data_IF_041207602747
#
_entry.id   IF_041207602747
#
_cell.length_a   1.000
_cell.length_b   1.000
_cell.length_c   1.000
_cell.angle_alpha   90.00
_cell.angle_beta   90.00
_cell.angle_gamma   90.00
#
_symmetry.space_group_name_H-M   'P 1'
#
loop_
_entity.id
_entity.type
_entity.pdbx_description
1 polymer ?
#
# COMPACT_ATOMS: atom_id res chain seq x y z
N UNK A 1 44.43 11.03 18.62
CA UNK A 1 44.31 10.30 20.12
C UNK A 1 43.08 9.11 19.57
N UNK A 2 43.76 7.85 19.83
CA UNK A 2 43.42 7.03 19.77
C UNK A 2 43.30 6.41 21.16
N UNK A 3 42.10 5.65 21.33
CA UNK A 3 42.12 4.63 22.91
C UNK A 3 41.50 3.53 22.61
N UNK A 4 42.50 2.66 23.20
CA UNK A 4 42.32 1.36 23.34
C UNK A 4 41.60 0.60 24.53
N UNK A 5 41.08 0.33 24.45
CA UNK A 5 40.20 -0.80 25.51
C UNK A 5 40.89 -2.20 25.40
N UNK A 6 41.22 -2.19 26.26
CA UNK A 6 41.97 -4.04 26.88
C UNK A 6 41.12 -4.05 28.36
N UNK A 7 40.82 -5.54 28.57
CA UNK A 7 40.78 -6.44 30.02
C UNK A 7 39.62 -6.85 29.97
N UNK A 8 38.58 -7.32 30.53
CA UNK A 8 39.58 -8.96 30.75
C UNK A 8 38.87 -10.19 30.94
N UNK A 9 39.36 -11.27 30.35
CA UNK A 9 38.15 -12.49 30.41
C UNK A 9 38.27 -13.99 31.63
N UNK A 10 38.00 -13.69 32.14
CA UNK A 10 37.86 -15.20 33.70
C UNK A 10 36.91 -16.04 32.86
N UNK A 11 37.74 -17.55 32.79
CA UNK A 11 37.44 -18.72 32.94
C UNK A 11 37.00 -19.09 34.65
N UNK A 12 35.91 -20.14 34.91
CA UNK A 12 36.42 -21.00 35.91
C UNK A 12 35.85 -21.92 35.82
N UNK A 13 36.81 -23.18 35.68
CA UNK A 13 36.57 -24.77 35.04
C UNK A 13 36.42 -25.12 37.04
N UNK A 14 35.63 -25.51 37.23
CA UNK A 14 35.39 -26.70 38.74
C UNK A 14 34.82 -28.46 38.60
N UNK A 15 35.13 -28.94 38.71
CA UNK A 15 34.84 -30.39 38.10
C UNK A 15 34.55 -31.28 38.68
N UNK A 16 33.87 -31.98 37.92
CA UNK A 16 32.82 -33.18 38.86
C UNK A 16 33.30 -34.61 39.76
N UNK A 17 32.20 -34.33 40.74
CA UNK A 17 32.81 -36.04 41.14
C UNK A 17 31.12 -36.42 41.70
N UNK A 18 31.20 -38.13 40.92
CA UNK A 18 30.14 -39.03 41.22
C UNK A 18 30.33 -39.65 42.48
N UNK A 19 28.78 -39.77 43.45
CA UNK A 19 29.13 -41.11 43.98
C UNK A 19 27.83 -41.26 44.66
N UNK A 20 27.58 -42.79 44.45
CA UNK A 20 26.23 -43.68 44.44
C UNK A 20 25.41 -44.01 45.61
N UNK A 21 24.73 -44.76 45.40
CA UNK A 21 23.87 -45.09 46.59
C UNK A 21 22.93 -44.53 47.54
N UNK A 22 21.61 -45.23 47.96
CA UNK A 22 20.79 -46.23 47.87
C UNK A 22 19.29 -45.65 48.60
N UNK A 23 18.29 -46.08 47.61
CA UNK A 23 16.90 -45.26 47.86
C UNK A 23 16.01 -46.52 49.17
N UNK A 24 15.17 -44.99 49.79
CA UNK A 24 14.28 -45.75 50.78
C UNK A 24 12.83 -45.79 50.22
N UNK A 25 12.02 -46.23 51.02
CA UNK A 25 11.17 -46.66 50.65
C UNK A 25 9.55 -46.55 50.32
N UNK A 26 8.84 -46.71 49.17
CA UNK A 26 7.37 -46.56 48.21
C UNK A 26 5.90 -46.43 49.44
N UNK A 27 5.57 -45.16 49.22
CA UNK A 27 4.24 -45.44 49.69
C UNK A 27 3.35 -45.10 48.25
N UNK A 28 2.50 -45.99 48.21
CA UNK A 28 1.61 -46.42 47.47
C UNK A 28 0.55 -45.01 47.63
N UNK A 29 0.38 -44.45 45.95
CA UNK A 29 -0.73 -43.37 46.20
C UNK A 29 -1.39 -43.81 44.67
N UNK A 30 -2.35 -43.99 44.52
CA UNK A 30 -3.61 -44.79 43.64
C UNK A 30 -3.51 -43.72 42.36
N UNK A 31 -3.15 -45.14 41.36
CA UNK A 31 -3.23 -44.47 40.11
C UNK A 31 -5.19 -44.33 39.54
N UNK A 32 -4.88 -42.57 39.72
CA UNK A 32 -6.02 -42.23 38.87
C UNK A 32 -6.32 -42.35 37.24
N UNK A 33 -6.95 -42.52 36.29
CA UNK A 33 -7.01 -43.06 35.03
C UNK A 33 -6.71 -41.71 34.15
N UNK A 34 -6.03 -41.58 32.94
CA UNK A 34 -5.79 -40.86 32.17
C UNK A 34 -7.14 -40.23 31.55
N UNK A 35 -7.09 -38.98 31.82
CA UNK A 35 -8.37 -38.42 31.04
C UNK A 35 -8.04 -37.91 29.56
N UNK A 36 -8.47 -38.30 28.85
CA UNK A 36 -7.92 -37.85 27.64
C UNK A 36 -7.65 -36.51 27.36
N UNK A 37 -6.40 -35.64 27.28
CA UNK A 37 -6.86 -34.11 27.32
C UNK A 37 -7.00 -33.82 25.88
N UNK A 38 -8.06 -33.86 25.08
CA UNK A 38 -8.63 -33.25 23.83
C UNK A 38 -7.75 -31.78 23.14
N UNK A 39 -6.81 -32.11 22.44
CA UNK A 39 -5.90 -31.46 22.10
C UNK A 39 -6.58 -29.95 21.32
N UNK A 40 -7.39 -28.79 22.11
CA UNK A 40 -8.27 -27.98 21.58
C UNK A 40 -6.92 -27.67 20.26
N UNK A 41 -6.85 -27.13 18.78
CA UNK A 41 -5.75 -27.14 18.17
C UNK A 41 -5.96 -25.23 18.58
N UNK A 42 -3.87 -25.10 17.99
CA UNK A 42 -4.05 -23.83 17.97
C UNK A 42 -5.60 -23.20 17.55
N UNK A 43 -5.94 -22.16 17.85
CA UNK A 43 -7.24 -21.26 17.34
C UNK A 43 -6.01 -20.32 16.55
N UNK A 44 -5.30 -20.43 15.32
CA UNK A 44 -5.23 -18.82 14.67
C UNK A 44 -5.69 -17.48 14.96
N UNK A 45 -4.59 -16.87 15.62
CA UNK A 45 -5.07 -15.92 15.66
C UNK A 45 -5.45 -15.13 15.07
N UNK A 46 -7.08 -14.47 15.10
CA UNK A 46 -8.02 -14.02 13.72
C UNK A 46 -7.21 -12.35 13.57
N UNK A 47 -6.75 -12.53 12.43
CA UNK A 47 -6.62 -11.60 11.78
C UNK A 47 -7.42 -10.41 12.27
N UNK A 48 -7.53 -9.38 13.60
CA UNK A 48 -8.47 -8.51 13.87
C UNK A 48 -7.65 -7.79 12.94
N UNK A 49 -8.41 -7.29 11.75
CA UNK A 49 -7.93 -5.74 11.04
C UNK A 49 -7.94 -4.62 11.84
N UNK A 50 -6.99 -3.80 11.72
CA UNK A 50 -6.92 -2.44 12.41
C UNK A 50 -7.63 -1.42 12.12
N UNK A 51 -8.77 -1.65 10.87
CA UNK A 51 -9.02 -0.84 10.01
C UNK A 51 -10.40 -0.63 10.74
N UNK A 52 -11.69 0.16 11.30
CA UNK A 52 -12.93 0.49 11.41
C UNK A 52 -13.79 0.31 10.37
N UNK A 53 -13.01 0.53 9.02
CA UNK A 53 -13.74 0.36 7.80
C UNK A 53 -12.90 -0.94 6.60
N UNK A 54 -13.83 -1.59 6.56
CA UNK A 54 -13.94 -3.31 6.04
C UNK A 54 -13.18 -3.31 4.93
N UNK A 55 -14.21 -1.97 4.02
CA UNK A 55 -13.69 -2.06 2.50
C UNK A 55 -12.09 -2.07 2.60
N UNK A 56 -11.24 -1.05 3.25
CA UNK A 56 -10.21 -0.85 2.92
C UNK A 56 -9.11 -1.98 3.03
N UNK A 57 -9.51 -2.94 3.43
CA UNK A 57 -8.77 -4.31 3.15
C UNK A 57 -9.88 -5.53 2.57
N UNK A 58 -10.37 -4.91 1.93
CA UNK A 58 -11.25 -6.19 0.80
C UNK A 58 -11.28 -5.46 -0.73
N UNK A 59 -10.62 -4.10 -1.02
CA UNK A 59 -10.12 -3.66 -2.41
C UNK A 59 -8.98 -4.69 -2.83
N UNK A 60 -9.51 -5.47 -4.01
CA UNK A 60 -8.36 -6.81 -4.27
C UNK A 60 -7.17 -6.36 -4.90
N UNK A 61 -6.00 -6.99 -4.54
CA UNK A 61 -4.50 -6.26 -4.66
C UNK A 61 -4.20 -6.32 -6.12
N UNK A 62 -3.42 -5.24 -6.32
CA UNK A 62 -2.72 -5.16 -7.85
C UNK A 62 -1.28 -6.12 -7.63
N UNK A 63 -1.27 -6.86 -8.36
CA UNK A 63 -0.31 -8.11 -8.55
C UNK A 63 0.59 -7.17 -9.28
N UNK A 64 2.15 -7.31 -9.40
CA UNK A 64 3.24 -7.23 -9.50
C UNK A 64 4.50 -7.51 -9.77
N UNK A 65 4.79 -7.95 -10.88
CA UNK A 65 6.45 -8.50 -10.98
C UNK A 65 7.65 -7.04 -10.46
N UNK A 66 8.27 -7.41 -9.07
CA UNK A 66 8.94 -6.26 -9.02
C UNK A 66 10.56 -7.10 -8.89
N UNK A 67 11.25 -6.60 -10.21
CA UNK A 67 12.77 -6.80 -10.65
C UNK A 67 13.82 -7.44 -9.31
N UNK A 68 13.49 -6.17 -9.04
CA UNK A 68 14.57 -5.77 -7.26
C UNK A 68 14.50 -7.09 -6.79
N UNK A 69 12.95 -7.34 -6.07
CA UNK A 69 12.98 -8.52 -5.35
C UNK A 69 13.28 -10.09 -5.89
N UNK A 70 13.12 -10.14 -7.64
CA UNK A 70 13.82 -11.43 -7.50
C UNK A 70 15.22 -11.12 -8.02
N UNK A 71 15.86 -10.15 -7.95
CA UNK A 71 17.45 -10.03 -8.12
C UNK A 71 17.84 -10.33 -6.79
N UNK A 72 17.09 -9.75 -5.74
CA UNK A 72 17.55 -9.86 -4.65
C UNK A 72 17.26 -11.58 -3.98
N UNK A 73 16.60 -12.00 -4.69
CA UNK A 73 16.03 -13.36 -3.93
C UNK A 73 15.11 -13.12 -3.06
N UNK A 74 14.01 -11.88 -2.81
CA UNK A 74 13.33 -11.68 -2.03
C UNK A 74 12.17 -12.17 -2.14
N UNK A 75 11.71 -13.05 -3.84
CA UNK A 75 10.19 -13.38 -4.27
C UNK A 75 10.68 -14.32 -5.45
N UNK A 76 9.87 -15.43 -5.74
CA UNK A 76 9.88 -15.86 -6.73
C UNK A 76 8.38 -16.13 -7.70
N UNK A 77 8.22 -14.70 -7.40
CA UNK A 77 7.05 -14.47 -8.46
C UNK A 77 6.12 -13.37 -8.28
N UNK A 78 5.12 -12.80 -8.91
CA UNK A 78 4.43 -11.58 -8.32
C UNK A 78 4.02 -11.35 -6.97
N UNK A 79 3.91 -10.08 -6.47
CA UNK A 79 3.52 -9.61 -5.15
C UNK A 79 2.64 -8.66 -5.19
N UNK A 80 1.72 -9.14 -4.28
CA UNK A 80 0.46 -8.26 -4.03
C UNK A 80 0.74 -6.85 -3.86
N UNK A 81 0.10 -5.35 -4.29
CA UNK A 81 0.21 -4.57 -3.08
C UNK A 81 -1.48 -4.45 -3.30
N UNK A 82 -1.63 -3.60 -1.90
CA UNK A 82 -2.88 -3.41 -1.36
C UNK A 82 -3.05 -2.07 -0.58
N UNK A 83 -4.49 -1.74 -1.53
CA UNK A 83 -4.91 -0.60 -1.17
C UNK A 83 -4.56 0.11 0.52
N UNK A 84 -4.71 -1.13 1.30
CA UNK A 84 -4.89 -0.12 2.85
C UNK A 84 -3.23 0.29 3.18
N UNK A 85 -2.21 0.39 2.35
CA UNK A 85 -0.94 0.33 2.03
C UNK A 85 -0.62 1.83 1.46
N UNK A 86 -1.55 2.12 0.76
CA UNK A 86 -1.76 3.54 -0.14
C UNK A 86 -2.43 4.09 0.74
N UNK A 87 -3.60 3.04 1.79
CA UNK A 87 -4.18 4.39 3.07
C UNK A 87 -3.26 4.79 3.87
N UNK A 88 -2.33 4.17 4.01
CA UNK A 88 -1.08 4.27 4.88
C UNK A 88 -0.47 5.48 4.27
N UNK A 89 0.18 5.14 3.69
CA UNK A 89 0.87 6.51 2.22
C UNK A 89 0.02 7.84 2.62
N UNK A 90 -0.80 8.16 2.14
CA UNK A 90 -1.63 8.68 1.96
C UNK A 90 -1.88 9.24 3.27
N UNK A 91 -2.19 8.49 4.23
CA UNK A 91 -3.00 8.60 5.76
C UNK A 91 -3.89 8.84 5.95
N UNK A 92 -5.06 8.52 4.84
CA UNK A 92 -6.33 8.35 4.97
C UNK A 92 -7.05 7.72 3.41
N UNK A 93 -8.44 6.98 3.62
CA UNK A 93 -8.70 6.66 2.73
C UNK A 93 -9.77 8.01 2.02
N UNK A 94 -9.93 7.92 0.84
CA UNK A 94 -10.63 9.20 0.02
C UNK A 94 -11.19 8.98 -1.12
N UNK A 95 -12.10 9.75 -2.00
CA UNK A 95 -12.18 9.88 -2.96
C UNK A 95 -10.98 9.75 -4.18
N UNK A 96 -10.01 10.57 -3.86
CA UNK A 96 -8.82 10.38 -4.20
C UNK A 96 -7.57 10.05 -4.28
N UNK A 97 -7.82 8.83 -3.09
CA UNK A 97 -6.42 7.74 -2.47
C UNK A 97 -7.44 6.66 -3.56
N UNK A 98 -8.80 6.11 -3.33
CA UNK A 98 -9.51 5.49 -4.27
C UNK A 98 -9.33 5.78 -5.75
N UNK A 99 -9.93 6.76 -5.82
CA UNK A 99 -9.54 7.24 -7.56
C UNK A 99 -8.15 6.71 -8.01
N UNK A 100 -6.65 7.04 -7.59
CA UNK A 100 -5.60 6.97 -7.92
C UNK A 100 -5.43 5.11 -7.64
N UNK A 101 -5.38 4.57 -7.53
CA UNK A 101 -5.62 3.12 -7.04
C UNK A 101 -6.41 2.95 -8.31
N UNK A 102 -7.34 3.47 -8.44
CA UNK A 102 -8.65 2.51 -9.78
C UNK A 102 -7.56 3.71 -11.19
N UNK A 103 -7.40 4.65 -10.78
CA UNK A 103 -6.55 4.88 -12.56
C UNK A 103 -5.18 4.30 -12.74
N UNK A 104 -4.84 3.68 -11.48
CA UNK A 104 -3.25 2.75 -11.79
C UNK A 104 -3.96 1.38 -12.38
N UNK A 105 -5.12 0.97 -11.86
CA UNK A 105 -5.60 -0.43 -12.09
C UNK A 105 -5.91 -0.42 -13.41
N UNK A 106 -6.78 -0.06 -13.54
CA UNK A 106 -7.01 0.62 -15.24
C UNK A 106 -6.03 0.89 -16.38
N UNK A 107 -5.30 1.67 -15.99
CA UNK A 107 -3.91 1.96 -17.10
C UNK A 107 -3.16 0.57 -17.09
N UNK A 108 -2.94 0.02 -15.71
CA UNK A 108 -2.04 -1.02 -15.43
C UNK A 108 -2.69 -2.34 -16.64
N UNK A 109 -4.17 -2.89 -16.84
CA UNK A 109 -5.20 -3.66 -17.13
C UNK A 109 -4.75 -3.03 -18.80
N UNK A 110 -5.31 -1.90 -19.56
CA UNK A 110 -4.78 -1.61 -20.67
C UNK A 110 -3.52 -1.83 -21.18
N UNK A 111 -2.18 -1.43 -20.37
CA UNK A 111 -0.91 -1.82 -21.03
C UNK A 111 -0.25 -3.30 -20.77
N UNK A 112 -1.03 -3.98 -20.21
CA UNK A 112 -0.38 -5.75 -19.68
C UNK A 112 -1.43 -6.29 -19.86
N UNK A 113 -2.42 -6.40 -21.44
CA UNK A 113 -3.60 -7.31 -21.54
C UNK A 113 -3.60 -9.07 -21.33
N UNK A 114 -4.46 -9.34 -21.86
CA UNK A 114 -4.52 -10.72 -21.39
C UNK A 114 -4.14 -11.44 -20.13
N UNK A 115 -4.44 -10.59 -18.85
CA UNK A 115 -3.80 -11.34 -17.22
C UNK A 115 -2.45 -11.21 -17.76
N UNK A 116 -1.80 -10.28 -18.35
CA UNK A 116 -0.55 -9.89 -18.01
C UNK A 116 0.14 -9.42 -17.23
N UNK A 117 1.07 -9.96 -15.93
CA UNK A 117 1.09 -9.44 -14.99
C UNK A 117 2.22 -8.07 -15.29
N UNK A 118 1.96 -6.90 -14.79
CA UNK A 118 2.60 -5.65 -14.82
C UNK A 118 3.94 -5.71 -13.97
N UNK A 119 4.97 -4.90 -14.57
CA UNK A 119 6.15 -5.19 -14.20
C UNK A 119 6.55 -3.68 -13.82
N UNK A 120 6.87 -3.45 -12.22
CA UNK A 120 7.25 -2.59 -10.93
C UNK A 120 8.72 -1.81 -12.45
N UNK A 121 8.43 -0.59 -12.15
CA UNK A 121 9.41 0.36 -12.88
C UNK A 121 9.79 0.17 -14.59
N UNK A 122 8.71 -1.01 -14.95
CA UNK A 122 8.91 -0.97 -16.23
C UNK A 122 7.41 0.35 -16.90
N UNK A 123 7.22 1.24 -15.90
CA UNK A 123 6.20 2.22 -16.18
C UNK A 123 6.93 3.32 -16.23
N UNK A 124 6.49 4.77 -17.23
CA UNK A 124 6.12 6.05 -17.28
C UNK A 124 5.54 6.64 -17.40
N UNK A 125 4.94 7.70 -16.09
CA UNK A 125 3.87 8.22 -15.94
C UNK A 125 4.09 9.92 -16.46
N UNK A 126 3.19 10.82 -17.30
CA UNK A 126 2.75 11.71 -17.15
C UNK A 126 1.55 12.41 -16.65
N UNK A 127 2.43 13.24 -15.43
CA UNK A 127 0.70 13.63 -14.17
C UNK A 127 0.38 14.70 -15.09
N UNK A 128 -0.81 15.48 -15.00
CA UNK A 128 -1.76 16.38 -15.74
C UNK A 128 -1.36 17.77 -15.34
N UNK A 129 -0.65 17.78 -13.98
CA UNK A 129 -0.38 19.75 -13.72
C UNK A 129 0.79 19.81 -12.68
N UNK A 130 0.86 20.12 -11.94
CA UNK A 130 2.31 20.66 -11.28
C UNK A 130 2.03 19.64 -9.89
N UNK A 131 2.87 18.69 -9.05
CA UNK A 131 3.10 18.05 -8.06
C UNK A 131 2.09 18.76 -6.47
N UNK A 132 2.54 20.23 -6.76
CA UNK A 132 1.72 21.01 -5.23
C UNK A 132 0.12 21.51 -5.85
N UNK A 133 0.21 21.06 -7.04
CA UNK A 133 -1.68 21.70 -7.51
C UNK A 133 -2.77 20.52 -7.32
N UNK A 134 -3.33 21.34 -6.02
CA UNK A 134 -4.57 20.41 -5.41
C UNK A 134 -4.15 19.26 -4.91
N UNK A 135 -4.47 17.93 -5.00
CA UNK A 135 -4.08 17.00 -4.49
C UNK A 135 -2.94 15.86 -5.95
N UNK A 136 -2.64 16.32 -6.66
CA UNK A 136 -1.49 16.05 -7.81
C UNK A 136 -0.66 14.94 -7.18
N UNK A 137 -0.23 15.67 -6.50
CA UNK A 137 0.86 14.83 -5.72
C UNK A 137 0.45 13.71 -4.83
N UNK A 138 -0.89 13.70 -4.37
CA UNK A 138 -1.39 12.47 -3.61
C UNK A 138 -1.08 11.30 -4.65
N UNK A 139 -2.25 11.46 -5.79
CA UNK A 139 -2.26 10.88 -6.79
C UNK A 139 -0.74 9.63 -7.36
N UNK A 140 -0.17 10.92 -7.32
CA UNK A 140 1.37 10.33 -8.00
C UNK A 140 2.24 9.71 -7.21
N UNK A 141 2.13 10.08 -5.41
CA UNK A 141 2.34 8.53 -4.65
C UNK A 141 2.17 7.90 -4.40
N UNK A 142 0.62 7.58 -4.94
CA UNK A 142 0.17 6.03 -4.72
C UNK A 142 0.61 5.18 -6.13
N UNK A 143 0.39 6.44 -7.35
CA UNK A 143 0.94 5.93 -8.48
C UNK A 143 1.97 5.36 -8.46
N UNK A 144 3.17 5.66 -8.03
CA UNK A 144 4.58 5.47 -7.67
C UNK A 144 4.82 4.26 -6.49
N UNK A 145 3.90 4.48 -5.86
CA UNK A 145 3.91 3.25 -4.26
C UNK A 145 3.80 1.72 -5.85
N UNK A 146 2.86 1.84 -6.17
CA UNK A 146 2.54 0.72 -7.46
C UNK A 146 2.91 0.56 -8.83
N UNK A 147 3.72 1.06 -9.22
CA UNK A 147 4.41 1.23 -10.60
C UNK A 147 6.19 1.52 -10.68
N UNK A 148 6.59 2.17 -9.54
CA UNK A 148 7.81 1.95 -9.52
C UNK A 148 8.16 3.80 -9.99
N UNK A 149 7.34 4.21 -10.97
CA UNK A 149 7.43 5.64 -11.41
C UNK A 149 7.78 6.95 -10.35
N UNK A 150 9.26 7.21 -10.00
CA UNK A 150 9.31 8.30 -9.11
C UNK A 150 9.78 9.25 -9.86
N UNK A 151 9.29 10.26 -9.26
CA UNK A 151 9.74 11.82 -9.54
C UNK A 151 11.21 11.68 -9.58
N UNK A 152 12.08 13.26 -9.44
CA UNK A 152 13.31 12.83 -9.53
C UNK A 152 13.50 12.78 -7.95
N UNK A 153 13.20 12.33 -6.71
CA UNK A 153 13.46 11.39 -6.02
C UNK A 153 14.05 9.82 -5.76
N UNK A 154 13.41 9.52 -6.97
CA UNK A 154 13.45 7.63 -7.09
C UNK A 154 15.17 7.60 -6.92
N UNK A 155 14.73 6.48 -6.62
CA UNK A 155 16.19 5.24 -6.99
C UNK A 155 16.73 5.23 -8.04
N UNK A 156 18.02 5.77 -8.63
CA UNK A 156 18.74 6.21 -9.78
C UNK A 156 19.11 5.13 -10.13
N UNK A 157 18.97 3.59 -9.65
CA UNK A 157 19.61 2.23 -10.17
C UNK A 157 20.70 1.98 -9.84
N UNK A 158 21.81 2.82 -9.21
CA UNK A 158 23.02 2.88 -9.07
C UNK A 158 23.87 1.64 -9.83
N UNK A 159 24.47 0.74 -9.35
CA UNK A 159 25.25 -0.17 -10.49
C UNK A 159 24.27 -0.91 -11.18
N UNK A 160 22.89 -0.77 -11.07
CA UNK A 160 21.78 -1.63 -11.78
C UNK A 160 21.31 -0.63 -12.97
N UNK A 161 21.50 0.34 -13.01
CA UNK A 161 21.01 1.28 -13.79
C UNK A 161 21.70 0.82 -15.19
N UNK A 162 22.79 -0.13 -15.49
CA UNK A 162 23.01 -0.70 -16.78
C UNK A 162 21.87 -1.13 -17.47
N UNK A 163 20.71 -1.61 -16.65
CA UNK A 163 19.69 -1.68 -17.23
C UNK A 163 18.32 -1.06 -16.38
N UNK A 164 18.20 0.04 -17.64
CA UNK A 164 16.46 1.15 -17.62
C UNK A 164 15.45 0.78 -16.58
N UNK A 165 15.33 -0.87 -16.25
CA UNK A 165 14.54 -1.88 -15.41
C UNK A 165 14.23 -1.59 -14.19
N UNK A 166 15.67 -1.22 -14.06
CA UNK A 166 16.46 -1.14 -12.35
C UNK A 166 16.15 0.42 -12.13
N UNK A 167 15.84 1.38 -13.39
CA UNK A 167 15.74 2.93 -12.67
C UNK A 167 14.26 3.43 -12.23
N UNK A 168 14.29 4.24 -11.37
CA UNK A 168 12.90 4.27 -10.50
C UNK A 168 13.00 5.98 -10.99
N UNK A 169 14.00 6.59 -11.42
CA UNK A 169 13.86 8.26 -10.74
C UNK A 169 13.42 8.52 -11.95
N UNK A 170 13.01 9.70 -12.28
CA UNK A 170 12.16 10.56 -13.40
C UNK A 170 11.42 10.08 -14.12
N UNK A 171 10.62 8.59 -13.57
CA UNK A 171 9.40 8.09 -14.54
C UNK A 171 8.11 8.79 -14.42
N UNK A 172 8.15 9.84 -13.21
CA UNK A 172 7.11 10.18 -12.85
C UNK A 172 7.23 11.77 -13.37
N UNK A 173 6.81 12.62 -14.63
CA UNK A 173 7.08 14.13 -14.79
C UNK A 173 5.71 14.49 -14.55
N UNK A 174 6.20 15.71 -13.62
CA UNK A 174 5.11 16.60 -13.37
C UNK A 174 4.94 17.60 -14.14
N UNK A 175 4.25 18.77 -14.60
CA UNK A 175 4.15 20.09 -15.10
C UNK A 175 5.12 20.74 -13.95
N UNK A 176 5.88 21.57 -14.75
CA UNK A 176 6.29 23.39 -13.60
C UNK A 176 5.64 23.78 -12.99
N UNK A 177 4.56 24.47 -13.80
CA UNK A 177 3.24 25.28 -13.14
C UNK A 177 2.39 24.44 -13.30
N UNK A 178 1.65 25.08 -12.28
CA UNK A 178 0.11 24.67 -12.10
C UNK A 178 -0.57 24.89 -13.33
N UNK A 179 -1.86 24.05 -13.34
CA UNK A 179 -2.95 24.08 -15.08
C UNK A 179 -3.62 25.13 -14.55
N UNK A 180 -4.04 25.63 -13.35
CA UNK A 180 -4.98 26.78 -12.60
C UNK A 180 -6.47 25.29 -12.88
N UNK A 181 -6.55 24.16 -13.72
CA UNK A 181 -7.86 23.37 -13.60
C UNK A 181 -8.10 22.40 -12.44
N UNK A 182 -9.53 22.64 -11.83
CA UNK A 182 -9.83 21.94 -11.21
C UNK A 182 -9.39 20.45 -11.42
N UNK A 183 -9.12 19.12 -10.96
CA UNK A 183 -9.21 18.33 -11.21
C UNK A 183 -10.70 17.83 -11.02
N UNK A 184 -11.08 17.35 -11.45
CA UNK A 184 -10.68 15.54 -12.30
C UNK A 184 -10.40 15.44 -13.73
N UNK A 185 -11.38 16.53 -14.62
CA UNK A 185 -11.05 15.78 -15.91
C UNK A 185 -9.92 16.05 -16.62
N UNK A 186 -8.67 15.76 -15.90
CA UNK A 186 -7.34 16.04 -16.31
C UNK A 186 -6.55 14.41 -16.58
N UNK A 187 -5.91 14.13 -17.89
CA UNK A 187 -5.39 12.94 -18.04
C UNK A 187 -4.63 12.30 -17.46
N UNK A 188 -4.11 11.09 -17.08
CA UNK A 188 -3.02 10.74 -16.51
C UNK A 188 -2.74 10.09 -17.84
N UNK A 189 -0.88 10.00 -18.01
CA UNK A 189 -0.43 9.13 -19.52
C UNK A 189 0.28 8.22 -18.91
N UNK A 190 0.10 7.16 -19.28
CA UNK A 190 0.98 5.97 -18.87
C UNK A 190 1.60 5.23 -19.97
N UNK A 191 2.89 4.86 -20.11
CA UNK A 191 3.78 4.72 -21.11
C UNK A 191 4.73 3.18 -20.58
N UNK A 192 4.45 2.15 -21.12
CA UNK A 192 4.89 1.29 -21.00
C UNK A 192 6.21 0.77 -21.89
N UNK A 193 7.44 1.34 -21.07
CA UNK A 193 8.68 1.16 -21.42
C UNK A 193 9.54 0.63 -22.31
N UNK A 194 9.06 -0.95 -22.34
CA UNK A 194 9.75 -2.11 -23.70
C UNK A 194 8.95 -2.07 -24.99
N UNK A 195 7.55 -1.83 -24.75
CA UNK A 195 6.65 -1.38 -26.24
C UNK A 195 6.55 0.15 -26.37
N UNK A 196 6.52 1.18 -25.58
CA UNK A 196 6.33 2.25 -26.20
C UNK A 196 4.92 2.49 -26.05
N UNK A 197 3.85 1.29 -25.90
CA UNK A 197 2.61 1.10 -25.50
C UNK A 197 2.23 2.60 -24.68
N UNK A 198 1.21 2.85 -25.31
CA UNK A 198 0.60 4.51 -24.03
C UNK A 198 -0.95 4.29 -23.85
N UNK A 199 -1.41 4.51 -22.92
CA UNK A 199 -2.99 4.78 -21.97
C UNK A 199 -2.67 6.21 -21.23
N UNK A 200 -4.26 6.64 -21.71
CA UNK A 200 -4.80 7.84 -20.87
C UNK A 200 -5.66 7.43 -20.00
N UNK A 201 -5.83 7.74 -18.65
CA UNK A 201 -6.70 7.63 -17.80
C UNK A 201 -7.05 9.09 -17.60
N UNK A 202 -8.67 9.07 -17.70
CA UNK A 202 -9.24 10.20 -17.00
C UNK A 202 -10.16 9.71 -16.13
N UNK A 203 -10.34 10.87 -14.52
CA UNK A 203 -11.36 10.10 -13.80
C UNK A 203 -12.08 11.38 -13.13
N UNK A 204 -13.28 11.06 -13.15
CA UNK A 204 -14.26 12.30 -13.12
C UNK A 204 -14.68 12.34 -11.60
N UNK A 205 -13.93 13.04 -10.45
CA UNK A 205 -14.05 13.29 -9.25
C UNK A 205 -14.94 14.09 -8.71
N UNK A 206 -15.62 15.04 -9.60
CA UNK A 206 -16.76 15.45 -9.53
C UNK A 206 -18.28 15.15 -9.41
N UNK A 207 -18.05 14.19 -9.66
CA UNK A 207 -19.30 13.19 -9.66
C UNK A 207 -19.68 12.44 -8.65
N UNK A 208 -18.43 11.94 -7.66
CA UNK A 208 -18.33 11.10 -6.60
C UNK A 208 -19.57 11.65 -5.84
N UNK A 209 -20.13 10.92 -5.17
CA UNK A 209 -21.35 10.79 -4.26
C UNK A 209 -20.89 10.51 -3.03
N UNK A 210 -21.58 10.96 -1.56
CA UNK A 210 -22.17 12.30 -1.32
C UNK A 210 -21.21 13.12 -1.96
N UNK A 211 -21.97 14.21 -2.39
CA UNK A 211 -21.37 15.60 -3.14
C UNK A 211 -20.79 16.61 -2.05
N UNK A 212 -19.67 17.43 -2.22
CA UNK A 212 -19.24 18.24 -1.35
C UNK A 212 -19.94 19.25 -1.69
N UNK A 213 -20.38 19.97 0.15
CA UNK A 213 -21.08 20.88 0.10
C UNK A 213 -20.03 22.24 0.99
N UNK A 214 -20.56 23.26 0.90
CA UNK A 214 -19.63 23.83 1.93
C UNK A 214 -20.02 23.74 3.55
N UNK A 215 -21.17 23.30 3.77
CA UNK A 215 -21.20 22.89 4.93
C UNK A 215 -20.74 21.31 5.39
N UNK A 216 -20.82 20.64 4.59
CA UNK A 216 -19.33 19.50 4.58
C UNK A 216 -18.19 20.03 4.78
N UNK A 217 -17.91 20.98 3.92
CA UNK A 217 -16.17 21.65 3.82
C UNK A 217 -16.50 21.93 5.84
N UNK A 218 -17.30 22.93 5.71
CA UNK A 218 -17.00 23.45 7.18
C UNK A 218 -16.84 22.30 8.37
N UNK A 219 -17.72 21.44 8.56
CA UNK A 219 -17.71 19.85 9.29
C UNK A 219 -16.60 19.38 9.18
N UNK A 220 -15.40 19.13 8.06
CA UNK A 220 -14.04 18.39 7.97
C UNK A 220 -12.97 19.62 8.87
N UNK A 221 -13.07 20.78 8.55
CA UNK A 221 -12.45 21.71 9.61
C UNK A 221 -12.79 21.54 10.99
N UNK A 222 -14.09 21.16 11.39
CA UNK A 222 -14.66 21.02 12.62
C UNK A 222 -13.91 19.57 12.93
N UNK A 223 -13.82 18.58 12.84
CA UNK A 223 -13.20 17.90 12.68
C UNK A 223 -12.00 17.52 13.06
N UNK A 224 -11.10 18.47 11.87
CA UNK A 224 -9.36 18.83 12.51
C UNK A 224 -9.26 19.39 13.64
N UNK A 225 -10.26 20.41 14.30
CA UNK A 225 -10.02 21.15 15.04
C UNK A 225 -10.57 20.22 16.72
N UNK A 226 -10.74 19.23 16.24
CA UNK A 226 -11.39 18.46 17.22
C UNK A 226 -12.84 18.87 17.88
N UNK A 227 -13.75 19.69 17.36
CA UNK A 227 -14.65 20.12 17.85
C UNK A 227 -16.18 19.70 17.66
N UNK A 228 -16.37 18.58 16.69
CA UNK A 228 -17.17 17.41 16.45
C UNK A 228 -17.43 16.96 17.58
N UNK A 229 -19.26 17.21 18.25
CA UNK A 229 -19.72 16.22 19.06
C UNK A 229 -19.41 15.06 18.06
N UNK A 230 -19.75 13.67 18.98
CA UNK A 230 -20.05 12.24 18.57
C UNK A 230 -20.57 12.06 17.13
N UNK A 231 -21.63 12.86 17.44
CA UNK A 231 -22.95 12.17 15.76
C UNK A 231 -22.56 12.54 14.94
N UNK A 232 -21.56 14.49 15.36
CA UNK A 232 -21.08 14.95 13.98
C UNK A 232 -20.15 14.21 13.16
N UNK A 233 -19.86 13.69 14.07
CA UNK A 233 -18.21 12.81 13.87
C UNK A 233 -18.53 11.27 12.95
N UNK A 234 -20.08 11.01 13.86
CA UNK A 234 -20.15 9.69 13.28
C UNK A 234 -20.63 10.21 11.52
N UNK A 235 -21.50 10.84 11.74
CA UNK A 235 -22.39 11.49 10.12
C UNK A 235 -21.22 11.88 9.25
N UNK A 236 -19.85 12.43 9.92
CA UNK A 236 -18.86 12.99 9.09
C UNK A 236 -17.99 11.57 8.46
N UNK A 237 -17.52 10.67 9.47
CA UNK A 237 -17.39 9.43 8.74
C UNK A 237 -17.79 8.89 8.47
N UNK A 238 -19.01 8.37 8.01
CA UNK A 238 -19.87 8.25 7.26
C UNK A 238 -19.79 8.58 5.91
N UNK A 239 -20.01 10.35 5.63
CA UNK A 239 -19.84 10.84 4.57
C UNK A 239 -18.60 10.88 3.86
N UNK A 240 -17.50 10.92 4.48
CA UNK A 240 -16.37 10.48 4.55
C UNK A 240 -15.80 9.37 3.44
N UNK A 241 -15.96 8.22 4.23
CA UNK A 241 -16.24 6.46 3.46
C UNK A 241 -16.66 6.23 2.16
N UNK A 242 -18.02 6.77 2.47
CA UNK A 242 -19.35 6.40 1.17
C UNK A 242 -18.45 7.27 -0.28
N UNK A 243 -17.47 8.00 0.31
CA UNK A 243 -17.43 9.01 -1.17
C UNK A 243 -15.96 7.91 -1.66
N UNK A 244 -15.27 7.36 -0.52
CA UNK A 244 -14.27 6.27 -0.99
C UNK A 244 -14.83 4.60 -1.72
N UNK A 245 -16.22 4.70 -1.22
CA UNK A 245 -17.05 3.45 -1.35
C UNK A 245 -17.75 3.54 -2.89
N UNK A 246 -17.61 4.44 -3.09
CA UNK A 246 -18.37 5.04 -3.65
C UNK A 246 -17.34 4.96 -5.33
N UNK A 247 -16.05 5.29 -5.15
CA UNK A 247 -15.16 4.97 -6.47
C UNK A 247 -14.96 3.36 -6.64
N UNK A 248 -15.09 3.13 -5.94
CA UNK A 248 -14.62 1.51 -6.12
C UNK A 248 -15.79 0.77 -6.45
N UNK A 249 -16.91 0.94 -5.90
CA UNK A 249 -18.57 0.60 -6.41
C UNK A 249 -18.94 1.13 -7.98
N UNK A 250 -18.38 1.90 -8.63
CA UNK A 250 -19.14 2.56 -9.86
C UNK A 250 -17.67 2.73 -10.70
N UNK A 251 -16.65 2.18 -10.39
CA UNK A 251 -15.55 2.84 -11.10
C UNK A 251 -15.28 1.73 -12.77
N UNK A 252 -16.81 0.74 -12.92
CA UNK A 252 -16.64 0.24 -14.02
C UNK A 252 -17.96 0.70 -15.18
N UNK A 253 -18.77 0.73 -13.96
CA UNK A 253 -20.28 0.74 -14.03
C UNK A 253 -20.80 2.30 -14.31
N UNK A 254 -20.68 3.54 -14.19
CA UNK A 254 -20.69 4.51 -14.14
C UNK A 254 -20.06 5.29 -15.68
N UNK A 255 -20.72 5.44 -16.56
CA UNK A 255 -20.45 6.25 -18.05
C UNK A 255 -19.35 7.15 -17.84
N UNK A 256 -18.62 7.57 -18.08
CA UNK A 256 -17.69 8.75 -17.89
C UNK A 256 -16.95 9.33 -16.68
N UNK A 257 -17.35 8.17 -15.57
CA UNK A 257 -16.75 8.50 -14.63
C UNK A 257 -14.87 8.07 -14.28
N UNK A 258 -14.68 7.16 -15.13
CA UNK A 258 -13.23 6.81 -15.75
C UNK A 258 -13.16 6.82 -17.12
N UNK A 259 -12.24 7.36 -17.75
CA UNK A 259 -12.45 7.17 -19.10
C UNK A 259 -10.61 6.70 -19.63
N UNK A 260 -10.55 5.60 -19.92
CA UNK A 260 -9.31 4.75 -20.68
C UNK A 260 -8.99 5.35 -22.23
N UNK A 261 -8.35 5.66 -22.67
CA UNK A 261 -7.90 6.46 -23.87
C UNK A 261 -6.57 5.27 -24.17
N UNK A 262 -6.40 4.03 -25.30
CA UNK A 262 -5.43 3.65 -25.90
C UNK A 262 -5.27 4.71 -26.67
N UNK A 263 -3.70 5.20 -26.58
CA UNK A 263 -3.14 5.92 -28.14
C UNK A 263 -2.16 4.74 -28.82
N UNK A 264 -2.34 5.27 -30.08
CA UNK A 264 -1.52 4.24 -31.18
C UNK A 264 -0.13 5.08 -31.69
#
# INVERSE_FOLDING_TARGET
MKKLYFIFAALTIAALALSACTPAPATEVPTEAPVAEATTAPVEPENVSVWTQDYITQVPPIMMNEPYFAIFGQTAGPVPYYYEEAVKLAGHSCGATAGAWTITRKALEALYPNGEIPVRGQIHVDAPGAEDEWFVGVFGDIIMYITGAAPKTGFNGSDFAVNDLYVRQNKMVYSDEPTGQLPPMREWIFTRLDTGAKVGVKFNLVIITPIPTPARVEMGKKMALGQATPEEAADYIKYWNDRALFVFENADTIDGFFTVTIYK
#
